data_IF_702901415438
#
_entry.id   IF_702901415438
#
_cell.length_a   1.000
_cell.length_b   1.000
_cell.length_c   1.000
_cell.angle_alpha   90.00
_cell.angle_beta   90.00
_cell.angle_gamma   90.00
#
_symmetry.space_group_name_H-M   'P 1'
#
loop_
_entity.id
_entity.type
_entity.pdbx_description
1 polymer ?
#
# COMPACT_ATOMS: atom_id res chain seq x y z
N UNK A 1 -27.36 -17.70 -56.63
CA UNK A 1 -26.50 -17.42 -55.37
C UNK A 1 -26.53 -15.72 -55.60
N UNK A 2 -27.45 -15.61 -54.51
CA UNK A 2 -28.33 -13.80 -54.80
C UNK A 2 -26.71 -12.60 -54.33
N UNK A 3 -26.04 -12.15 -55.06
CA UNK A 3 -25.17 -11.23 -54.17
C UNK A 3 -25.29 -10.58 -53.02
N UNK A 4 -27.01 -10.26 -52.90
CA UNK A 4 -27.27 -9.83 -51.37
C UNK A 4 -27.06 -10.89 -50.47
N UNK A 5 -27.50 -12.01 -50.87
CA UNK A 5 -27.17 -12.87 -49.37
C UNK A 5 -25.76 -13.11 -49.15
N UNK A 6 -24.37 -12.86 -50.14
CA UNK A 6 -23.64 -12.93 -50.16
C UNK A 6 -22.88 -12.13 -48.66
N UNK A 7 -23.75 -10.23 -49.30
CA UNK A 7 -23.32 -9.11 -48.30
C UNK A 7 -23.95 -9.65 -47.22
N UNK A 8 -24.97 -9.68 -46.89
CA UNK A 8 -25.71 -10.09 -45.74
C UNK A 8 -24.98 -10.72 -44.61
N UNK A 9 -24.76 -12.46 -45.12
CA UNK A 9 -23.58 -13.21 -44.39
C UNK A 9 -22.09 -12.96 -44.27
N UNK A 10 -21.60 -11.99 -45.20
CA UNK A 10 -19.96 -10.85 -44.59
C UNK A 10 -20.30 -10.31 -43.57
N UNK A 11 -21.49 -9.23 -43.43
CA UNK A 11 -21.95 -8.46 -42.58
C UNK A 11 -21.98 -8.91 -40.92
N UNK A 12 -22.91 -9.90 -40.82
CA UNK A 12 -23.16 -11.44 -40.04
C UNK A 12 -22.02 -11.19 -39.30
N UNK A 13 -21.05 -12.51 -40.02
CA UNK A 13 -19.83 -12.87 -39.67
C UNK A 13 -18.72 -11.94 -38.98
N UNK A 14 -18.57 -10.43 -39.54
CA UNK A 14 -17.97 -9.37 -39.27
C UNK A 14 -18.84 -8.62 -37.43
N UNK A 15 -20.09 -8.62 -37.37
CA UNK A 15 -21.06 -8.54 -35.97
C UNK A 15 -20.85 -9.72 -35.27
N UNK A 16 -20.50 -10.59 -35.65
CA UNK A 16 -20.66 -11.98 -34.79
C UNK A 16 -19.17 -11.60 -34.27
N UNK A 17 -18.13 -11.41 -34.57
CA UNK A 17 -16.68 -11.41 -34.57
C UNK A 17 -16.61 -9.99 -33.69
N UNK A 18 -17.33 -8.96 -33.90
CA UNK A 18 -17.00 -7.99 -32.64
C UNK A 18 -17.72 -8.27 -31.36
N UNK A 19 -18.76 -8.85 -31.60
CA UNK A 19 -19.17 -9.58 -30.40
C UNK A 19 -18.28 -10.90 -29.51
N UNK A 20 -17.65 -11.04 -30.37
CA UNK A 20 -16.95 -12.13 -29.54
C UNK A 20 -15.88 -11.58 -29.14
N UNK A 21 -14.89 -10.59 -29.82
CA UNK A 21 -14.17 -9.79 -29.51
C UNK A 21 -14.54 -8.94 -27.60
N UNK A 22 -15.78 -8.23 -28.01
CA UNK A 22 -16.29 -7.80 -26.65
C UNK A 22 -16.08 -8.58 -25.54
N UNK A 23 -16.68 -9.56 -25.73
CA UNK A 23 -17.05 -10.66 -24.64
C UNK A 23 -15.62 -11.07 -24.14
N UNK A 24 -14.65 -11.46 -24.89
CA UNK A 24 -13.35 -11.64 -24.68
C UNK A 24 -12.63 -10.89 -24.23
N UNK A 25 -12.83 -9.52 -24.42
CA UNK A 25 -11.93 -7.97 -23.57
C UNK A 25 -12.64 -8.02 -22.14
N UNK A 26 -14.06 -8.10 -22.55
CA UNK A 26 -14.83 -8.16 -21.12
C UNK A 26 -14.44 -9.00 -20.13
N UNK A 27 -14.13 -10.37 -20.26
CA UNK A 27 -13.97 -11.62 -19.41
C UNK A 27 -12.47 -11.43 -18.97
N UNK A 28 -11.58 -11.12 -20.21
CA UNK A 28 -9.84 -10.56 -19.50
C UNK A 28 -9.96 -9.70 -18.55
N UNK A 29 -10.62 -8.79 -18.66
CA UNK A 29 -10.85 -7.63 -17.72
C UNK A 29 -11.33 -7.95 -16.30
N UNK A 30 -12.31 -8.83 -16.42
CA UNK A 30 -13.19 -9.25 -15.11
C UNK A 30 -11.81 -10.53 -14.39
N UNK A 31 -11.10 -11.18 -15.00
CA UNK A 31 -10.44 -11.72 -14.60
C UNK A 31 -9.21 -11.22 -14.27
N UNK A 32 -8.93 -10.32 -14.66
CA UNK A 32 -7.26 -9.57 -14.25
C UNK A 32 -7.84 -8.24 -13.27
N UNK A 33 -8.84 -7.76 -13.06
CA UNK A 33 -9.68 -7.56 -11.60
C UNK A 33 -9.45 -7.97 -10.74
N UNK A 34 -10.40 -9.39 -10.67
CA UNK A 34 -10.47 -10.67 -10.33
C UNK A 34 -9.24 -10.92 -9.16
N UNK A 35 -7.87 -11.15 -10.19
CA UNK A 35 -6.62 -11.38 -9.85
C UNK A 35 -6.23 -9.83 -8.82
N UNK A 36 -5.93 -8.65 -9.60
CA UNK A 36 -5.98 -7.81 -8.14
C UNK A 36 -6.15 -7.41 -7.35
N UNK A 37 -7.95 -7.90 -7.38
CA UNK A 37 -8.33 -7.65 -6.00
C UNK A 37 -7.33 -9.02 -4.92
N UNK A 38 -7.52 -10.32 -5.59
CA UNK A 38 -7.11 -11.57 -4.31
C UNK A 38 -5.31 -10.96 -4.14
N UNK A 39 -4.74 -10.27 -5.14
CA UNK A 39 -3.39 -10.33 -5.12
C UNK A 39 -3.25 -9.21 -3.48
N UNK A 40 -4.05 -7.91 -3.64
CA UNK A 40 -4.25 -7.02 -2.48
C UNK A 40 -4.78 -7.42 -1.29
N UNK A 41 -5.61 -8.43 -1.39
CA UNK A 41 -6.13 -9.14 0.05
C UNK A 41 -4.68 -10.00 0.82
N UNK A 42 -4.45 -10.64 -0.07
CA UNK A 42 -3.44 -11.28 0.21
C UNK A 42 -1.99 -10.75 0.53
N UNK A 43 -1.52 -9.23 0.02
CA UNK A 43 -0.65 -8.74 0.47
C UNK A 43 -1.10 -7.87 2.00
N UNK A 44 -2.17 -7.51 2.24
CA UNK A 44 -3.00 -6.88 3.38
C UNK A 44 -2.97 -7.86 4.52
N UNK A 45 -3.35 -9.50 4.31
CA UNK A 45 -3.38 -10.55 4.72
C UNK A 45 -2.13 -10.79 5.46
N UNK A 46 -1.23 -11.00 4.50
CA UNK A 46 0.92 -10.83 5.22
C UNK A 46 1.16 -9.61 5.82
N UNK A 47 0.79 -8.23 5.19
CA UNK A 47 1.33 -7.52 6.73
C UNK A 47 0.49 -7.34 7.75
N UNK A 48 -0.71 -7.40 8.26
CA UNK A 48 -1.20 -7.36 8.76
C UNK A 48 -0.79 -8.54 10.18
N UNK A 49 -0.63 -10.03 9.50
CA UNK A 49 -0.06 -10.93 9.93
C UNK A 49 1.17 -10.39 11.04
N UNK A 50 2.00 -9.85 10.47
CA UNK A 50 3.36 -9.60 10.40
C UNK A 50 3.17 -8.58 11.68
N UNK A 51 2.29 -7.54 11.67
CA UNK A 51 2.00 -5.97 12.93
C UNK A 51 1.33 -6.78 13.82
N UNK A 52 1.47 -5.86 15.24
CA UNK A 52 0.89 -5.67 16.34
C UNK A 52 -0.76 -4.74 15.95
N UNK A 53 -2.09 -5.35 16.77
CA UNK A 53 -3.07 -4.70 16.18
C UNK A 53 -2.45 -3.37 16.14
N UNK A 54 -1.85 -2.68 17.34
CA UNK A 54 -1.66 -1.10 17.01
C UNK A 54 -0.89 -0.57 16.16
N UNK A 55 -0.09 -1.23 15.83
CA UNK A 55 0.67 -1.11 15.01
C UNK A 55 0.22 -1.04 13.63
N UNK A 56 -0.91 -1.99 12.79
CA UNK A 56 -1.69 -1.88 11.91
C UNK A 56 -2.73 -0.65 11.91
N UNK A 57 -3.18 -0.40 13.15
CA UNK A 57 -4.20 0.87 13.18
C UNK A 57 -3.25 1.70 13.13
N UNK A 58 -2.08 2.31 13.71
CA UNK A 58 -1.35 3.01 13.39
C UNK A 58 -0.78 3.39 11.63
N UNK A 59 -0.55 2.10 10.88
CA UNK A 59 -0.40 2.23 9.48
C UNK A 59 -1.64 2.67 9.05
N UNK A 60 -2.81 2.43 9.01
CA UNK A 60 -3.82 2.71 8.65
C UNK A 60 -4.39 4.46 8.78
N UNK A 61 -3.75 4.94 9.58
CA UNK A 61 -4.00 6.30 10.19
C UNK A 61 -2.60 6.97 9.11
N UNK A 62 -1.93 6.34 9.08
CA UNK A 62 -0.64 7.23 8.21
C UNK A 62 -1.03 7.12 6.53
N UNK A 63 -1.91 5.97 6.01
CA UNK A 63 -2.56 5.77 4.71
C UNK A 63 -3.05 7.66 4.13
N UNK A 64 -3.70 7.32 5.19
CA UNK A 64 -4.84 8.87 5.43
C UNK A 64 -4.07 9.95 5.89
N UNK A 65 -2.93 10.07 6.03
CA UNK A 65 -2.07 11.27 5.96
C UNK A 65 -1.30 11.38 5.28
N UNK A 66 -0.45 10.69 4.57
CA UNK A 66 0.09 10.21 3.66
C UNK A 66 0.23 8.75 3.31
N UNK A 67 0.16 9.00 1.59
CA UNK A 67 -0.37 8.05 1.15
C UNK A 67 1.33 6.63 0.64
N UNK A 68 1.76 7.80 0.01
CA UNK A 68 3.49 8.12 0.11
C UNK A 68 4.15 7.17 0.82
N UNK A 69 4.06 7.78 2.07
CA UNK A 69 5.28 7.12 3.07
C UNK A 69 4.56 5.83 3.93
N UNK A 70 3.34 5.87 3.61
CA UNK A 70 2.42 4.22 3.72
C UNK A 70 2.69 3.00 2.76
N UNK A 71 2.63 3.99 1.58
CA UNK A 71 3.60 2.74 0.38
C UNK A 71 4.79 2.42 0.52
N UNK A 72 5.53 3.00 1.08
CA UNK A 72 7.21 2.59 1.08
C UNK A 72 7.14 1.83 2.50
N UNK A 73 6.43 2.02 3.28
CA UNK A 73 6.34 1.16 4.60
C UNK A 73 5.90 -0.22 4.20
N UNK A 74 5.36 -0.27 3.25
CA UNK A 74 4.40 -1.70 3.24
C UNK A 74 5.59 -2.16 1.85
N UNK A 75 5.94 -1.78 1.58
CA UNK A 75 6.68 -2.16 0.58
C UNK A 75 7.86 -2.71 0.51
N UNK A 76 8.99 -2.04 2.00
CA UNK A 76 9.72 -2.61 2.79
C UNK A 76 9.36 -3.53 3.52
N UNK A 77 8.32 -3.53 4.01
CA UNK A 77 7.79 -4.31 5.10
C UNK A 77 7.71 -5.99 3.85
N UNK A 78 7.48 -6.14 3.43
CA UNK A 78 7.17 -6.77 1.76
C UNK A 78 8.19 -7.69 1.89
N UNK A 79 9.50 -6.73 1.37
CA UNK A 79 10.63 -7.07 0.97
C UNK A 79 11.29 -8.30 2.27
N UNK A 80 11.08 -7.62 3.47
CA UNK A 80 11.75 -7.56 4.87
C UNK A 80 10.77 -9.17 5.03
N UNK A 81 9.50 -9.25 4.84
CA UNK A 81 9.22 -10.66 5.16
C UNK A 81 9.67 -11.87 3.67
N UNK A 82 9.76 -11.02 3.32
CA UNK A 82 10.44 -12.34 1.46
C UNK A 82 11.44 -12.77 1.71
N UNK A 83 12.55 -11.95 2.43
CA UNK A 83 13.69 -12.07 2.87
C UNK A 83 13.37 -13.28 3.90
N UNK A 84 12.54 -13.24 4.88
CA UNK A 84 12.58 -14.11 6.11
C UNK A 84 13.35 -13.57 7.11
N UNK A 85 14.04 -12.11 7.47
CA UNK A 85 14.60 -11.33 8.44
C UNK A 85 13.31 -11.03 10.16
N UNK A 86 12.59 -10.82 9.54
CA UNK A 86 11.38 -10.35 10.26
C UNK A 86 11.14 -11.42 11.47
N UNK A 87 12.03 -11.37 12.71
CA UNK A 87 11.28 -12.40 13.59
C UNK A 87 10.58 -12.21 14.56
N UNK A 88 10.17 -11.32 14.60
CA UNK A 88 9.36 -10.60 15.59
C UNK A 88 8.13 -9.66 14.57
N UNK A 89 6.72 -9.50 15.16
CA UNK A 89 6.03 -8.55 15.14
C UNK A 89 6.44 -7.66 14.91
N UNK A 90 6.24 -6.60 13.78
CA UNK A 90 6.07 -5.00 14.14
C UNK A 90 5.11 -4.71 14.96
N UNK A 91 5.98 -3.70 16.10
CA UNK A 91 5.56 -3.11 17.07
C UNK A 91 4.87 -1.46 16.96
N UNK A 92 4.23 -1.00 17.43
CA UNK A 92 3.29 0.73 17.26
C UNK A 92 4.83 1.16 17.24
N UNK A 93 5.80 1.42 18.29
CA UNK A 93 6.74 1.79 18.48
C UNK A 93 7.77 1.91 17.61
N UNK A 94 8.14 0.63 16.86
CA UNK A 94 9.00 0.34 15.38
C UNK A 94 8.68 0.77 14.39
N UNK A 95 7.37 0.79 13.95
CA UNK A 95 6.63 1.24 12.86
C UNK A 95 6.29 3.07 13.07
N UNK A 96 6.43 3.80 14.35
CA UNK A 96 6.34 4.99 14.63
C UNK A 96 8.08 5.56 14.35
N UNK A 97 9.32 4.65 14.61
CA UNK A 97 10.67 4.77 14.56
C UNK A 97 10.35 4.96 12.77
N UNK A 98 10.62 4.24 12.07
CA UNK A 98 10.51 3.97 9.97
C UNK A 98 9.61 5.10 10.19
N UNK A 99 8.28 5.24 10.40
CA UNK A 99 7.57 6.56 9.83
C UNK A 99 8.59 7.78 10.05
N UNK A 100 8.92 8.12 11.16
CA UNK A 100 10.42 9.16 11.23
C UNK A 100 11.03 9.29 10.36
N UNK A 101 11.97 8.26 10.62
CA UNK A 101 12.92 8.01 9.40
C UNK A 101 12.65 8.24 8.06
N UNK A 102 11.72 7.78 7.42
CA UNK A 102 11.42 8.30 5.88
C UNK A 102 10.91 9.69 6.01
N UNK A 103 10.15 10.08 6.97
CA UNK A 103 10.18 11.73 6.59
C UNK A 103 11.01 12.49 7.23
N UNK A 104 12.15 11.91 7.69
CA UNK A 104 13.08 12.90 8.03
C UNK A 104 13.30 13.32 9.20
N UNK A 105 12.71 13.26 9.96
CA UNK A 105 12.43 13.84 11.39
C UNK A 105 13.65 13.33 11.95
N UNK A 106 14.26 13.77 12.58
CA UNK A 106 15.11 13.37 13.91
C UNK A 106 14.97 13.22 15.22
N UNK A 107 15.31 12.69 15.90
CA UNK A 107 15.36 12.09 17.41
C UNK A 107 15.12 13.12 18.30
N UNK A 108 13.97 13.55 18.68
CA UNK A 108 13.48 14.66 20.30
C UNK A 108 13.84 13.90 21.52
N UNK A 109 14.86 14.71 22.02
CA UNK A 109 14.96 14.16 23.67
C UNK A 109 14.49 15.30 24.24
N UNK A 110 13.09 14.83 25.04
CA UNK A 110 13.05 15.37 25.83
C UNK A 110 13.02 14.86 27.66
N UNK A 111 13.73 16.62 27.81
CA UNK A 111 13.86 16.19 29.38
C UNK A 111 13.05 16.86 30.40
N UNK A 112 12.46 16.01 31.79
CA UNK A 112 12.13 16.86 32.96
C UNK A 112 13.28 16.81 33.98
N UNK A 113 13.85 18.11 34.53
CA UNK A 113 14.04 18.59 35.17
C UNK A 113 12.70 18.72 36.35
N UNK A 114 13.26 18.39 37.77
CA UNK A 114 12.36 18.48 38.98
C UNK A 114 12.52 20.06 39.28
N UNK A 115 11.41 20.52 39.04
CA UNK A 115 10.53 21.61 39.14
C UNK A 115 10.53 22.44 37.69
N UNK A 116 10.31 21.55 36.35
CA UNK A 116 10.30 22.44 35.24
C UNK A 116 9.20 21.82 34.51
N UNK A 117 8.92 22.46 33.62
CA UNK A 117 8.23 21.51 32.09
C UNK A 117 9.10 20.99 31.48
N UNK A 118 8.30 19.72 30.71
CA UNK A 118 9.23 19.17 29.93
C UNK A 118 9.86 19.98 28.57
N UNK A 119 11.13 19.78 28.38
CA UNK A 119 11.73 21.09 27.61
C UNK A 119 12.43 20.21 26.56
N UNK A 120 12.48 19.94 24.92
CA UNK A 120 12.77 19.75 24.29
C UNK A 120 14.62 20.15 23.98
N UNK A 121 15.47 18.66 24.75
CA UNK A 121 16.79 19.10 24.71
C UNK A 121 17.69 20.03 23.48
N UNK A 122 17.23 20.23 22.35
CA UNK A 122 17.32 20.90 21.37
C UNK A 122 17.38 22.03 21.20
N UNK A 123 15.94 22.95 21.66
CA UNK A 123 16.03 24.45 22.37
C UNK A 123 16.83 24.49 23.64
N UNK A 124 16.87 23.56 24.19
CA UNK A 124 18.10 24.07 25.57
C UNK A 124 19.39 24.79 25.09
N UNK A 125 20.02 23.72 23.99
CA UNK A 125 21.39 24.24 22.96
C UNK A 125 21.15 25.59 22.48
N UNK A 126 19.94 25.52 21.82
CA UNK A 126 19.94 27.38 20.93
C UNK A 126 19.59 28.01 22.15
N UNK A 127 19.88 28.51 23.31
CA UNK A 127 19.14 29.32 23.89
C UNK A 127 20.73 29.34 24.94
N UNK A 128 21.50 28.74 24.39
CA UNK A 128 22.65 28.96 25.21
C UNK A 128 24.30 29.06 24.07
N UNK A 129 23.70 29.89 22.59
CA UNK A 129 24.52 30.01 21.80
C UNK A 129 24.12 31.75 21.89
#
# INVERSE_FOLDING_TARGET
MDELEKIKRKKLRELQKRALRKKIEEEQKKREASEKLSSKNVRENTIMSWMTQDAYSYLKNIRNRDQRVSNIIEEVLIMLINRGVMRNKLTYQQLLIIERKIIGKGPTIKVKRAGKEIQDLTDEFKKNL
#
